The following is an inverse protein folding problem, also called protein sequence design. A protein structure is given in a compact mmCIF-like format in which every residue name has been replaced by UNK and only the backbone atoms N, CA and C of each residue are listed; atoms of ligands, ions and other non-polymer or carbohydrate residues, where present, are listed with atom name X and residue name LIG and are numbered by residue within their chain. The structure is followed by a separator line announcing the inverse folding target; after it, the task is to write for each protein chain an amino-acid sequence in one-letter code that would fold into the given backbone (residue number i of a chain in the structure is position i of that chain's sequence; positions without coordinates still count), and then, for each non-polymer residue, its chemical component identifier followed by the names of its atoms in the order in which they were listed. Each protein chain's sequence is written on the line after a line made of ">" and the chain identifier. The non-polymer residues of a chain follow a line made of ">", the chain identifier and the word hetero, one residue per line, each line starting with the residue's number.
data_IF_793178666197
#
_entry.id   IF_793178666197
#
_cell.length_a   1.000
_cell.length_b   1.000
_cell.length_c   1.000
_cell.angle_alpha   90.00
_cell.angle_beta   90.00
_cell.angle_gamma   90.00
#
_symmetry.space_group_name_H-M   'P 1'
#
loop_
_entity.id
_entity.type
_entity.pdbx_description
1 polymer ?
#
# COMPACT_ATOMS: atom_id res chain seq x y z
N UNK A 1 -4.95 22.26 -10.71
CA UNK A 1 -5.06 21.06 -9.86
C UNK A 1 -5.76 20.17 -10.35
N UNK A 2 -4.63 18.80 -10.04
CA UNK A 2 -5.48 17.92 -10.41
C UNK A 2 -6.26 17.10 -9.97
N UNK A 3 -7.62 16.21 -9.50
CA UNK A 3 -8.07 15.49 -8.23
C UNK A 3 -7.68 14.21 -8.23
N UNK A 4 -7.66 13.37 -7.23
CA UNK A 4 -7.68 11.92 -7.03
C UNK A 4 -9.35 11.30 -7.70
N UNK A 5 -9.29 10.54 -8.47
CA UNK A 5 -10.35 9.62 -8.89
C UNK A 5 -10.90 9.01 -7.91
N UNK A 6 -10.03 8.88 -6.74
CA UNK A 6 -10.23 8.14 -5.96
C UNK A 6 -11.39 8.50 -4.51
N UNK A 7 -10.80 9.79 -3.80
CA UNK A 7 -10.73 10.88 -2.83
C UNK A 7 -11.26 11.97 -3.06
N UNK A 8 -10.85 12.00 -4.69
CA UNK A 8 -11.24 13.68 -4.49
C UNK A 8 -10.50 14.14 -4.62
N UNK A 9 -9.18 14.12 -3.33
CA UNK A 9 -7.99 15.04 -3.04
C UNK A 9 -7.40 15.78 -4.35
N UNK A 10 -6.59 16.85 -3.84
CA UNK A 10 -5.22 17.19 -5.18
C UNK A 10 -3.81 16.11 -5.03
N UNK A 11 -3.77 16.17 -6.22
CA UNK A 11 -2.57 14.98 -6.70
C UNK A 11 -1.66 15.96 -6.18
N UNK A 12 -0.47 15.07 -5.88
CA UNK A 12 0.75 15.51 -5.04
C UNK A 12 1.61 15.74 -6.76
N UNK A 13 2.68 16.37 -6.08
CA UNK A 13 3.87 17.15 -6.79
C UNK A 13 4.91 15.74 -6.00
N UNK A 14 5.80 14.68 -7.22
CA UNK A 14 6.83 14.67 -7.19
C UNK A 14 7.94 15.43 -7.57
N UNK A 15 9.21 15.31 -6.33
CA UNK A 15 9.58 16.36 -6.34
C UNK A 15 11.31 15.65 -6.22
N UNK A 16 12.51 16.14 -6.69
CA UNK A 16 13.32 15.41 -6.73
C UNK A 16 14.15 15.58 -5.41
N UNK A 17 14.97 14.54 -4.06
CA UNK A 17 15.20 15.30 -3.05
C UNK A 17 16.02 15.86 -2.96
N UNK A 18 17.10 16.03 -3.47
CA UNK A 18 18.11 16.72 -3.54
C UNK A 18 18.07 18.28 -4.25
N UNK A 19 17.66 18.46 -5.43
CA UNK A 19 17.02 19.27 -6.05
C UNK A 19 15.39 20.53 -5.61
N UNK A 20 14.78 19.42 -4.88
CA UNK A 20 13.51 20.09 -5.29
C UNK A 20 12.78 19.92 -6.34
N UNK A 21 13.50 19.76 -7.80
CA UNK A 21 12.75 20.10 -8.76
C UNK A 21 11.39 19.02 -9.14
N UNK A 22 9.76 19.63 -9.42
CA UNK A 22 9.59 18.43 -9.99
C UNK A 22 9.89 17.71 -11.12
N UNK A 23 9.56 16.44 -10.85
CA UNK A 23 9.70 15.56 -12.18
C UNK A 23 8.20 15.19 -12.49
N UNK A 24 7.17 14.94 -11.60
CA UNK A 24 6.04 14.54 -11.86
C UNK A 24 4.97 14.68 -10.70
N UNK A 25 3.76 15.42 -12.08
CA UNK A 25 2.33 15.96 -11.21
C UNK A 25 1.21 15.14 -11.68
N UNK A 26 1.12 14.35 -12.13
CA UNK A 26 0.23 13.57 -12.53
C UNK A 26 -0.92 12.53 -11.85
N UNK A 27 -0.33 12.43 -10.55
CA UNK A 27 -0.64 11.19 -9.77
C UNK A 27 -0.03 9.91 -10.65
N UNK A 28 -0.97 8.56 -9.34
CA UNK A 28 -0.90 7.42 -10.10
C UNK A 28 -1.53 7.21 -11.24
N UNK A 29 -1.41 5.57 -11.62
CA UNK A 29 -2.52 5.53 -12.30
C UNK A 29 -3.35 4.41 -11.52
N UNK A 30 -4.26 4.76 -11.69
CA UNK A 30 -5.64 4.00 -10.97
C UNK A 30 -6.33 2.78 -11.05
N UNK A 31 -6.03 2.44 -12.11
CA UNK A 31 -5.72 0.89 -12.79
C UNK A 31 -5.67 0.16 -11.58
N UNK A 32 -6.62 -1.30 -11.35
CA UNK A 32 -8.05 -1.35 -11.48
C UNK A 32 -8.94 -0.72 -10.97
N UNK A 33 -8.90 0.15 -10.15
CA UNK A 33 -10.17 0.49 -9.78
C UNK A 33 -11.00 1.10 -10.26
N UNK A 34 -10.48 2.25 -11.03
CA UNK A 34 -11.21 3.18 -12.44
C UNK A 34 -10.32 3.54 -13.60
N UNK A 35 -10.33 4.26 -14.77
CA UNK A 35 -8.98 4.41 -15.65
C UNK A 35 -8.69 5.86 -15.68
N UNK A 36 -8.49 6.56 -14.28
CA UNK A 36 -8.63 7.68 -13.61
C UNK A 36 -7.34 7.89 -13.22
N UNK A 37 -6.51 8.97 -12.45
CA UNK A 37 -5.26 8.92 -11.94
C UNK A 37 -5.47 8.78 -10.30
N UNK A 38 -5.33 9.13 -9.27
CA UNK A 38 -4.91 9.34 -7.84
C UNK A 38 -3.85 9.30 -7.44
N UNK A 39 -3.72 9.76 -5.99
CA UNK A 39 -3.03 10.43 -5.14
C UNK A 39 -1.70 8.94 -4.59
N UNK A 40 -0.94 9.45 -3.70
CA UNK A 40 0.07 8.23 -3.07
C UNK A 40 -0.75 7.71 -2.26
N UNK A 41 -1.62 8.48 -1.72
CA UNK A 41 -2.27 7.05 -0.23
C UNK A 41 -3.11 6.43 -1.09
N UNK A 42 -3.85 6.77 -2.02
CA UNK A 42 -5.09 5.93 -2.79
C UNK A 42 -4.15 4.53 -3.20
N UNK A 43 -3.09 5.11 -4.12
CA UNK A 43 -2.06 4.50 -4.86
C UNK A 43 -1.83 3.46 -3.83
N UNK A 44 -1.24 3.22 -2.52
CA UNK A 44 -0.59 2.90 -1.86
C UNK A 44 -1.67 1.44 -0.52
N UNK A 45 -2.75 2.13 -0.93
CA UNK A 45 -3.74 1.60 0.36
C UNK A 45 -4.82 0.92 -0.38
N UNK A 46 -5.24 1.02 -1.47
CA UNK A 46 -6.13 0.85 -2.39
C UNK A 46 -6.16 0.13 -3.78
N UNK A 47 -5.22 0.61 -4.31
CA UNK A 47 -4.36 0.48 -5.55
C UNK A 47 -4.00 -0.51 -5.68
N UNK A 48 -2.85 -0.21 -5.19
CA UNK A 48 -1.42 -1.74 -5.19
C UNK A 48 -1.78 -2.57 -4.25
N UNK A 49 -3.06 -2.38 -3.23
CA UNK A 49 -3.66 -3.31 -2.66
C UNK A 49 -4.77 -4.65 -3.66
N UNK A 50 -5.23 -4.03 -4.20
CA UNK A 50 -5.99 -4.62 -5.58
C UNK A 50 -5.39 -5.27 -6.68
N UNK A 51 -4.15 -4.20 -6.91
CA UNK A 51 -3.27 -5.16 -7.53
C UNK A 51 -2.70 -6.59 -7.51
N UNK A 52 -1.90 -6.84 -5.85
CA UNK A 52 -1.67 -7.78 -5.44
C UNK A 52 -2.61 -8.90 -5.33
N UNK A 53 -4.08 -8.52 -5.14
CA UNK A 53 -4.96 -9.22 -5.10
C UNK A 53 -5.49 -9.85 -6.36
N UNK A 54 -5.71 -9.42 -7.36
CA UNK A 54 -5.60 -9.72 -8.63
C UNK A 54 -4.33 -11.11 -9.13
N UNK A 55 -3.23 -10.64 -8.27
CA UNK A 55 -1.97 -11.45 -8.87
C UNK A 55 -1.79 -13.11 -7.97
N UNK A 56 -3.39 -12.69 -7.38
CA UNK A 56 -2.99 -13.94 -6.82
C UNK A 56 -2.48 -14.04 -5.46
N UNK A 57 -1.55 -12.75 -4.79
CA UNK A 57 -1.17 -13.10 -3.63
C UNK A 57 -1.25 -12.74 -2.35
N UNK A 58 -2.56 -12.66 -2.21
CA UNK A 58 -3.72 -12.74 -1.16
C UNK A 58 -3.61 -14.71 -0.33
N UNK A 59 -4.31 -15.58 -1.57
CA UNK A 59 -4.34 -16.72 -1.38
C UNK A 59 -2.87 -17.42 -1.05
N UNK A 60 -1.90 -17.43 -1.62
CA UNK A 60 -0.05 -17.67 -1.34
C UNK A 60 0.13 -17.39 0.12
N UNK A 61 0.30 -16.28 0.21
CA UNK A 61 0.49 -15.84 1.70
C UNK A 61 -0.52 -16.87 2.85
N UNK A 62 -1.50 -16.68 2.73
CA UNK A 62 -2.32 -16.84 3.91
C UNK A 62 -2.37 -18.31 3.70
N UNK A 63 -1.87 -19.18 2.68
CA UNK A 63 -1.72 -20.51 2.79
C UNK A 63 -0.52 -20.91 3.40
N UNK A 64 0.63 -19.99 2.90
CA UNK A 64 2.00 -20.07 3.36
C UNK A 64 1.68 -19.97 5.04
N UNK A 65 1.31 -18.96 5.44
CA UNK A 65 1.06 -18.31 6.82
C UNK A 65 0.48 -19.34 8.27
N UNK A 66 -0.80 -19.78 7.52
CA UNK A 66 -1.59 -20.88 7.65
C UNK A 66 -0.74 -22.35 8.26
N UNK A 67 0.36 -22.81 7.57
CA UNK A 67 0.77 -23.79 7.12
C UNK A 67 2.17 -23.50 7.93
N UNK A 68 2.78 -22.22 8.08
CA UNK A 68 3.93 -21.86 9.16
C UNK A 68 3.28 -22.03 10.19
N UNK A 69 1.89 -21.48 10.37
CA UNK A 69 1.12 -21.40 12.40
C UNK A 69 1.29 -22.60 12.48
N UNK A 70 0.88 -24.28 11.40
CA UNK A 70 0.84 -25.26 11.66
C UNK A 70 1.91 -26.05 12.22
N UNK A 71 2.97 -25.77 11.63
CA UNK A 71 4.30 -26.26 11.84
C UNK A 71 5.17 -25.65 13.15
N UNK A 72 4.81 -24.53 13.39
CA UNK A 72 5.33 -23.52 14.44
C UNK A 72 4.20 -22.92 15.10
N UNK A 73 3.41 -23.62 16.39
CA UNK A 73 1.80 -23.13 16.89
C UNK A 73 2.83 -22.03 17.74
N UNK A 74 2.91 -20.94 17.23
CA UNK A 74 2.61 -19.89 18.01
C UNK A 74 2.02 -19.80 19.26
N UNK A 75 1.93 -20.54 20.10
CA UNK A 75 1.80 -20.05 21.64
C UNK A 75 1.16 -18.49 21.54
N UNK A 76 -0.20 -17.99 21.72
CA UNK A 76 -0.63 -17.10 21.73
C UNK A 76 0.33 -15.88 22.36
N UNK A 77 1.16 -15.46 21.52
CA UNK A 77 1.33 -14.24 22.27
C UNK A 77 0.36 -13.28 22.56
N UNK A 78 0.03 -13.13 23.98
CA UNK A 78 -0.57 -12.14 24.39
C UNK A 78 -0.12 -11.21 24.22
N UNK A 79 -0.77 -10.23 23.71
CA UNK A 79 -0.55 -8.83 22.43
C UNK A 79 0.65 -8.39 23.41
N UNK A 80 1.50 -8.18 22.30
CA UNK A 80 2.21 -6.24 22.67
C UNK A 80 3.10 -6.04 21.51
N UNK A 81 2.57 -5.24 20.29
CA UNK A 81 3.50 -4.65 19.34
C UNK A 81 3.98 -2.98 20.26
N UNK A 82 3.13 -2.72 21.21
CA UNK A 82 3.69 -2.08 22.39
C UNK A 82 5.02 -1.61 23.08
N UNK A 83 5.77 -2.61 22.41
CA UNK A 83 7.37 -2.77 23.29
C UNK A 83 8.64 -2.34 22.92
N UNK A 84 8.43 -1.44 21.58
CA UNK A 84 9.04 -1.52 20.82
C UNK A 84 9.43 0.30 21.17
N UNK A 85 10.09 0.89 22.93
CA UNK A 85 10.90 1.72 23.13
C UNK A 85 11.74 1.94 22.09
N UNK A 86 12.17 2.86 21.38
CA UNK A 86 13.40 2.94 21.16
C UNK A 86 14.47 3.47 21.97
N UNK A 87 15.57 2.69 21.84
CA UNK A 87 16.77 3.15 22.43
C UNK A 87 16.89 4.37 21.61
#
# INVERSE_FOLDING_TARGET
>A
MMKCSICEENLEEQKHPITGDIFWNKGHNAEPINDGRCCDICNDTIVIARRMKIMGMEEDYGQYIKEYIKEYPVDRINGSWKDRKSK
#
